data_IF_659504292087
#
_entry.id   IF_659504292087
#
_cell.length_a   1.000
_cell.length_b   1.000
_cell.length_c   1.000
_cell.angle_alpha   90.00
_cell.angle_beta   90.00
_cell.angle_gamma   90.00
#
_symmetry.space_group_name_H-M   'P 1'
#
loop_
_entity.id
_entity.type
_entity.pdbx_description
1 polymer ?
#
# COMPACT_ATOMS: atom_id res chain seq x y z
N UNK A 1 -6.69 11.35 21.89
CA UNK A 1 -6.72 10.05 21.47
C UNK A 1 -5.60 9.75 20.56
N UNK A 2 -4.88 8.92 20.89
CA UNK A 2 -4.02 8.35 19.45
C UNK A 2 -4.59 8.50 17.93
N UNK A 3 -3.61 9.15 17.39
CA UNK A 3 -3.74 9.17 15.79
C UNK A 3 -3.46 7.80 15.49
N UNK A 4 -4.24 7.01 14.66
CA UNK A 4 -3.86 5.95 13.68
C UNK A 4 -3.85 6.05 12.22
N UNK A 5 -3.08 5.09 11.55
CA UNK A 5 -3.33 5.17 10.21
C UNK A 5 -3.39 3.77 9.93
N UNK A 6 -4.69 3.71 9.33
CA UNK A 6 -5.39 2.36 9.66
C UNK A 6 -5.92 2.82 8.01
N UNK A 7 -6.28 3.70 7.50
CA UNK A 7 -6.81 3.93 6.05
C UNK A 7 -5.88 5.16 5.63
N UNK A 8 -6.04 5.53 3.97
CA UNK A 8 -5.41 6.94 3.67
C UNK A 8 -6.37 7.84 4.46
N UNK A 9 -7.65 7.77 4.28
CA UNK A 9 -8.63 8.96 4.29
C UNK A 9 -8.14 9.58 5.66
N UNK A 10 -7.86 8.72 7.06
CA UNK A 10 -7.48 9.38 8.26
C UNK A 10 -6.35 9.96 8.25
N UNK A 11 -5.13 10.49 7.04
CA UNK A 11 -4.79 11.65 7.05
C UNK A 11 -4.88 13.11 6.97
N UNK A 12 -6.62 12.49 5.92
CA UNK A 12 -7.39 13.73 5.29
C UNK A 12 -6.37 14.48 4.20
N UNK A 13 -6.92 15.29 3.60
CA UNK A 13 -6.61 15.45 2.09
C UNK A 13 -5.05 16.44 2.52
N UNK A 14 -4.93 17.19 3.75
CA UNK A 14 -3.83 18.05 3.73
C UNK A 14 -2.60 17.12 4.34
N UNK A 15 -2.82 16.24 5.48
CA UNK A 15 -2.00 14.71 5.96
C UNK A 15 -1.24 13.98 4.81
N UNK A 16 -2.48 13.81 3.86
CA UNK A 16 -1.39 12.93 2.76
C UNK A 16 -0.40 13.53 1.71
N UNK A 17 -1.08 14.91 1.70
CA UNK A 17 0.29 15.90 1.10
C UNK A 17 1.38 15.93 1.70
N UNK A 18 1.29 15.85 2.87
CA UNK A 18 2.41 16.62 3.82
C UNK A 18 3.56 15.34 4.32
N UNK A 19 2.68 13.90 4.02
CA UNK A 19 3.11 12.71 4.48
C UNK A 19 4.21 12.48 2.94
N UNK A 20 3.68 12.63 1.71
CA UNK A 20 4.66 12.78 0.95
C UNK A 20 5.64 13.73 0.89
N UNK A 21 5.17 14.67 1.35
CA UNK A 21 6.40 15.75 1.04
C UNK A 21 7.81 15.70 1.72
N UNK A 22 7.19 15.27 3.50
CA UNK A 22 8.06 14.82 4.50
C UNK A 22 9.05 13.80 3.90
N UNK A 23 8.27 12.74 3.59
CA UNK A 23 8.80 11.46 3.33
C UNK A 23 10.09 11.55 1.85
N UNK A 24 9.82 12.54 0.89
CA UNK A 24 10.55 12.98 0.15
C UNK A 24 11.55 13.71 0.81
N UNK A 25 11.39 15.14 1.96
CA UNK A 25 12.63 15.39 2.53
C UNK A 25 13.61 13.96 3.40
N UNK A 26 12.87 13.04 4.13
CA UNK A 26 13.47 12.28 4.27
C UNK A 26 14.55 11.23 4.34
N UNK A 27 13.83 11.34 2.69
CA UNK A 27 15.06 10.40 1.61
C UNK A 27 15.95 11.20 1.43
N UNK A 28 15.81 12.87 0.86
CA UNK A 28 17.03 13.58 0.51
C UNK A 28 17.92 14.14 1.35
N UNK A 29 17.33 13.74 2.50
CA UNK A 29 18.34 14.40 3.70
C UNK A 29 19.31 13.23 4.46
N UNK A 30 18.46 11.68 4.25
CA UNK A 30 18.72 10.48 4.69
C UNK A 30 18.51 10.88 6.34
N UNK A 31 17.43 11.20 6.42
CA UNK A 31 17.25 11.73 7.98
C UNK A 31 16.73 10.36 8.72
N UNK A 32 17.91 10.87 10.26
CA UNK A 32 17.25 10.11 11.28
C UNK A 32 16.76 10.83 12.01
N UNK A 33 15.58 10.37 12.82
CA UNK A 33 14.65 11.12 13.64
C UNK A 33 14.91 10.72 15.13
N UNK A 34 14.36 11.00 16.25
CA UNK A 34 14.06 10.83 17.28
C UNK A 34 12.45 10.87 17.80
N UNK A 35 11.58 11.10 17.31
CA UNK A 35 10.00 10.69 17.37
C UNK A 35 10.21 9.55 18.10
N UNK A 36 10.54 8.66 18.10
CA UNK A 36 10.43 7.43 18.51
C UNK A 36 11.69 7.03 19.84
N UNK A 37 12.34 7.84 20.43
CA UNK A 37 13.43 7.69 21.16
C UNK A 37 12.81 7.30 22.67
N UNK A 38 13.55 5.71 22.85
CA UNK A 38 13.03 4.65 24.42
C UNK A 38 11.60 4.29 23.64
N UNK A 39 10.97 4.46 22.84
CA UNK A 39 9.50 4.01 22.33
C UNK A 39 10.00 2.71 21.67
N UNK A 40 8.62 1.88 21.95
CA UNK A 40 8.75 0.32 21.20
C UNK A 40 7.65 0.10 20.23
N UNK A 41 8.01 -0.17 19.27
CA UNK A 41 7.03 -1.04 17.78
C UNK A 41 6.58 -2.10 18.34
N UNK A 42 5.33 -2.59 18.36
CA UNK A 42 4.96 -4.17 18.14
C UNK A 42 4.89 -3.94 16.35
N UNK A 43 5.64 -5.05 15.84
CA UNK A 43 4.87 -5.95 14.52
C UNK A 43 4.56 -7.32 14.70
N UNK A 44 3.22 -6.99 14.47
CA UNK A 44 2.27 -8.07 14.72
C UNK A 44 1.60 -8.28 13.35
N UNK A 45 1.97 -9.81 12.56
CA UNK A 45 2.10 -10.25 11.65
C UNK A 45 1.42 -11.76 11.38
N UNK A 46 0.28 -11.62 10.80
CA UNK A 46 -0.83 -12.49 10.63
C UNK A 46 -0.25 -13.28 8.78
N UNK A 47 0.02 -12.68 8.71
CA UNK A 47 0.77 -13.05 7.15
C UNK A 47 1.88 -12.58 7.09
N UNK A 48 3.08 -13.82 6.94
CA UNK A 48 4.60 -13.52 6.24
C UNK A 48 4.86 -12.45 5.17
N UNK A 49 5.71 -11.63 5.87
CA UNK A 49 6.67 -10.70 5.03
C UNK A 49 7.59 -9.90 5.60
N UNK A 50 8.73 -10.41 4.35
CA UNK A 50 10.03 -9.86 4.57
C UNK A 50 10.40 -7.94 4.29
N UNK A 51 9.51 -8.14 3.09
CA UNK A 51 9.94 -6.31 2.77
C UNK A 51 9.17 -5.49 3.93
N UNK A 52 8.16 -5.72 4.16
CA UNK A 52 7.30 -4.97 4.92
C UNK A 52 8.21 -5.51 6.60
N UNK A 53 8.60 -6.22 7.10
CA UNK A 53 8.98 -6.17 8.46
C UNK A 53 10.34 -5.66 7.99
N UNK A 54 10.79 -5.70 7.19
CA UNK A 54 12.32 -4.93 7.21
C UNK A 54 12.55 -3.95 6.87
N UNK A 55 11.42 -3.00 6.24
CA UNK A 55 11.25 -1.58 6.30
C UNK A 55 11.18 -1.10 7.28
N UNK A 56 9.60 -1.76 8.06
CA UNK A 56 9.62 -1.35 9.48
C UNK A 56 10.28 -1.09 10.37
N UNK A 57 11.12 -2.27 10.80
CA UNK A 57 12.25 -2.53 11.59
C UNK A 57 13.06 -0.74 11.79
N UNK A 58 13.60 -1.39 10.47
CA UNK A 58 14.42 -0.04 10.07
C UNK A 58 14.31 1.58 10.07
N UNK A 59 12.53 1.94 9.75
CA UNK A 59 11.96 3.40 9.95
C UNK A 59 12.18 3.11 11.02
N UNK A 60 11.72 2.47 12.61
CA UNK A 60 11.65 2.67 14.00
C UNK A 60 12.89 3.22 14.13
N UNK A 61 13.94 2.25 14.00
CA UNK A 61 15.34 2.49 14.26
C UNK A 61 16.01 4.00 14.24
N UNK A 62 15.31 4.11 12.72
CA UNK A 62 16.23 5.51 11.88
C UNK A 62 15.58 5.97 13.29
N UNK A 63 14.25 6.40 13.63
CA UNK A 63 13.61 7.19 14.25
C UNK A 63 13.99 7.31 15.90
N UNK A 64 14.56 6.15 16.29
CA UNK A 64 15.76 6.51 17.78
C UNK A 64 14.32 4.85 18.42
N UNK A 65 13.32 4.14 17.82
CA UNK A 65 12.69 3.17 18.87
C UNK A 65 13.65 2.16 18.40
N UNK A 66 12.80 1.05 18.81
CA UNK A 66 12.92 -0.89 18.81
C UNK A 66 11.87 -1.40 18.44
N UNK A 67 12.11 -2.71 17.93
CA UNK A 67 10.61 -3.42 17.62
C UNK A 67 10.82 -4.61 18.51
N UNK A 68 9.40 -4.97 18.50
CA UNK A 68 9.09 -6.61 18.81
C UNK A 68 8.42 -7.00 17.87
N UNK A 69 8.58 -8.06 17.11
CA UNK A 69 8.38 -9.14 16.27
C UNK A 69 7.36 -10.10 16.55
N UNK A 70 6.20 -10.51 16.18
CA UNK A 70 5.43 -11.41 16.68
C UNK A 70 4.90 -12.17 15.27
N UNK A 71 5.24 -13.04 14.97
CA UNK A 71 5.51 -13.92 14.03
C UNK A 71 3.53 -14.61 13.91
N UNK A 72 3.22 -15.45 12.91
CA UNK A 72 2.56 -15.59 13.04
C UNK A 72 1.79 -16.96 13.72
N UNK A 73 2.56 -17.89 14.10
CA UNK A 73 3.23 -18.82 14.80
C UNK A 73 2.75 -18.69 16.47
N UNK A 74 3.36 -17.29 16.69
CA UNK A 74 3.15 -16.59 18.28
C UNK A 74 2.48 -15.79 18.66
N UNK A 75 1.71 -15.25 17.09
CA UNK A 75 0.38 -14.11 17.41
C UNK A 75 -0.31 -14.81 17.85
N UNK A 76 -1.74 -14.70 18.29
CA UNK A 76 -2.40 -15.44 18.99
C UNK A 76 -3.78 -15.03 19.18
N UNK A 77 -3.75 -13.60 17.93
CA UNK A 77 -4.49 -12.62 17.59
C UNK A 77 -5.80 -12.94 17.40
N UNK A 78 -7.01 -13.25 18.32
CA UNK A 78 -8.01 -13.71 18.07
C UNK A 78 -8.62 -15.25 18.38
N UNK A 79 -7.60 -16.00 18.81
CA UNK A 79 -7.83 -17.46 18.84
C UNK A 79 -7.90 -17.74 20.36
N UNK A 80 -7.35 -17.67 20.85
CA UNK A 80 -7.90 -17.87 22.23
C UNK A 80 -7.95 -16.46 23.54
N UNK A 81 -7.40 -15.24 22.94
CA UNK A 81 -8.15 -14.35 23.87
C UNK A 81 -9.03 -13.37 23.01
N UNK A 82 -9.41 -12.62 23.30
CA UNK A 82 -10.60 -11.42 22.58
C UNK A 82 -9.42 -10.60 22.33
N UNK A 83 -9.62 -10.17 20.90
CA UNK A 83 -8.51 -9.28 20.70
C UNK A 83 -8.18 -7.41 21.50
N UNK A 84 -9.72 -7.18 21.70
CA UNK A 84 -9.70 -6.08 23.10
C UNK A 84 -8.98 -6.40 24.26
N UNK A 85 -8.48 -7.64 24.86
CA UNK A 85 -7.99 -7.70 25.73
C UNK A 85 -6.57 -7.98 24.86
N UNK A 86 -6.51 -8.65 24.29
CA UNK A 86 -4.81 -8.22 23.46
C UNK A 86 -4.42 -6.71 23.41
N UNK A 87 -5.54 -5.91 22.85
CA UNK A 87 -5.26 -4.66 23.04
C UNK A 87 -4.86 -3.61 23.78
N UNK A 88 -5.57 -3.77 25.45
CA UNK A 88 -5.34 -3.74 26.53
C UNK A 88 -4.77 -3.88 27.17
N UNK A 89 -3.51 -5.11 26.74
CA UNK A 89 -2.38 -5.22 27.61
C UNK A 89 -1.43 -5.05 26.76
N UNK A 90 -1.69 -4.86 25.47
CA UNK A 90 -0.27 -4.21 24.78
C UNK A 90 -0.29 -2.89 25.09
N UNK A 91 -1.37 -2.22 24.93
CA UNK A 91 -1.45 -0.96 25.52
C UNK A 91 -0.18 -0.35 26.32
N UNK A 92 -0.15 -1.56 27.46
CA UNK A 92 0.86 -1.67 28.77
C UNK A 92 2.65 -1.72 28.45
N UNK A 93 2.29 -2.57 27.18
CA UNK A 93 4.06 -2.66 26.94
C UNK A 93 4.65 -2.10 25.89
N UNK A 94 4.00 -1.50 24.85
CA UNK A 94 4.54 -0.94 23.68
C UNK A 94 3.90 0.60 23.84
N UNK A 95 4.55 1.05 22.72
CA UNK A 95 4.17 2.54 22.18
C UNK A 95 3.32 2.52 20.43
N UNK A 96 3.27 1.51 19.77
CA UNK A 96 2.50 1.51 18.34
C UNK A 96 2.37 -0.07 18.18
N UNK A 97 1.13 -0.29 17.62
CA UNK A 97 1.10 -0.82 16.82
C UNK A 97 0.93 -1.17 15.52
N UNK A 98 2.07 -2.35 14.58
CA UNK A 98 2.36 -2.53 13.33
C UNK A 98 1.51 -3.23 12.80
N UNK A 99 0.26 -3.48 11.97
CA UNK A 99 -0.45 -4.79 12.07
C UNK A 99 -0.45 -4.89 10.35
N UNK A 100 -0.09 -6.24 10.08
CA UNK A 100 -0.38 -7.04 8.96
C UNK A 100 -1.27 -8.26 9.38
N UNK A 101 -2.82 -8.20 8.94
CA UNK A 101 -3.45 -9.02 9.29
C UNK A 101 -4.90 -9.09 8.11
N UNK A 102 -5.83 -9.77 8.09
CA UNK A 102 -6.76 -10.25 7.15
C UNK A 102 -7.96 -9.32 7.10
N UNK A 103 -8.18 -9.23 7.95
CA UNK A 103 -9.67 -8.52 8.44
C UNK A 103 -9.39 -6.97 8.76
N UNK A 104 -10.36 -5.95 8.25
CA UNK A 104 -10.00 -4.43 8.66
C UNK A 104 -10.61 -4.51 10.18
N UNK A 105 -11.36 -4.96 10.50
CA UNK A 105 -12.13 -4.90 11.29
C UNK A 105 -11.64 -5.55 13.04
N UNK A 106 -10.21 -6.27 12.45
CA UNK A 106 -9.12 -6.31 13.52
C UNK A 106 -8.40 -5.33 14.19
N UNK A 107 -7.96 -4.50 12.80
CA UNK A 107 -7.52 -3.24 13.35
C UNK A 107 -8.53 -1.77 13.88
N UNK A 108 -9.68 -2.01 13.63
CA UNK A 108 -10.87 -1.00 14.48
C UNK A 108 -10.86 -1.44 15.88
N UNK A 109 -10.75 -2.92 15.89
CA UNK A 109 -11.02 -3.21 17.51
C UNK A 109 -9.90 -3.12 18.22
N UNK A 110 -8.75 -2.78 17.35
CA UNK A 110 -7.26 -2.77 18.07
C UNK A 110 -7.49 -1.47 18.68
N UNK A 111 -7.73 -0.57 17.52
CA UNK A 111 -7.86 1.12 17.95
C UNK A 111 -8.99 1.26 18.96
N UNK A 112 -9.69 1.25 18.97
CA UNK A 112 -11.08 1.23 19.87
C UNK A 112 -10.37 0.90 21.05
N UNK A 113 -10.04 0.00 21.35
CA UNK A 113 -9.80 -0.90 22.86
C UNK A 113 -8.71 -0.59 23.28
N UNK A 114 -7.60 -0.04 22.60
CA UNK A 114 -5.85 0.10 22.90
C UNK A 114 -6.13 1.80 22.90
N UNK A 115 -4.82 2.19 23.79
CA UNK A 115 -4.60 3.27 24.10
C UNK A 115 -3.22 4.01 23.02
N UNK A 116 -2.84 3.20 22.37
CA UNK A 116 -2.09 3.20 21.34
C UNK A 116 -1.87 3.76 20.16
N UNK A 117 -1.02 4.28 19.00
CA UNK A 117 -1.19 4.07 17.62
C UNK A 117 -1.40 2.93 16.93
N UNK A 118 -2.50 2.38 16.27
CA UNK A 118 -2.60 1.58 15.33
C UNK A 118 -1.85 1.68 13.40
N UNK A 119 -1.07 1.27 12.80
CA UNK A 119 -0.71 1.13 11.58
C UNK A 119 -1.19 0.34 11.02
N UNK A 120 -1.82 0.00 9.61
CA UNK A 120 -2.23 -0.57 9.18
C UNK A 120 -0.86 -0.84 8.11
N UNK A 121 -0.26 -2.44 8.49
CA UNK A 121 0.81 -2.19 7.65
C UNK A 121 0.39 -3.46 6.54
N UNK A 122 -0.86 -3.50 6.23
CA UNK A 122 -1.57 -4.43 5.19
C UNK A 122 -2.71 -5.13 5.78
N UNK A 123 -4.39 -4.75 5.08
CA UNK A 123 -5.25 -5.82 5.15
C UNK A 123 -5.95 -6.52 4.01
N UNK A 124 -7.20 -7.02 4.14
CA UNK A 124 -7.54 -7.15 2.60
C UNK A 124 -8.47 -5.96 1.91
N UNK A 125 -8.49 -5.48 2.67
CA UNK A 125 -9.43 -4.08 2.04
C UNK A 125 -8.39 -3.27 1.72
N UNK A 126 -6.99 -3.17 1.97
CA UNK A 126 -6.26 -1.72 1.76
C UNK A 126 -4.75 -1.77 2.46
N UNK A 127 -3.58 -1.79 1.74
CA UNK A 127 -2.39 -1.13 1.96
C UNK A 127 -1.96 0.02 1.98
N UNK A 128 -2.46 0.62 2.77
CA UNK A 128 -1.61 2.47 2.72
C UNK A 128 -0.38 2.89 2.97
N UNK A 129 0.46 1.73 3.80
CA UNK A 129 1.55 2.17 3.81
C UNK A 129 2.29 1.93 2.16
N UNK A 130 1.58 0.77 0.98
CA UNK A 130 2.42 0.99 0.46
C UNK A 130 2.02 1.76 -0.89
N UNK A 131 0.62 1.97 -0.90
CA UNK A 131 0.21 3.14 -1.94
C UNK A 131 1.19 4.65 -1.66
N UNK A 132 1.41 5.03 -0.34
CA UNK A 132 1.75 5.94 -0.03
C UNK A 132 3.79 6.25 -0.35
N UNK A 133 4.04 5.23 -0.50
CA UNK A 133 5.30 4.95 -0.77
C UNK A 133 5.09 4.95 -2.43
N UNK A 134 4.62 4.54 -3.47
CA UNK A 134 3.96 4.44 -4.70
C UNK A 134 3.93 5.88 -5.23
N UNK A 135 2.63 6.51 -4.18
CA UNK A 135 2.65 8.06 -4.54
C UNK A 135 4.28 9.06 -4.54
N UNK A 136 4.66 8.42 -3.48
CA UNK A 136 6.33 9.15 -3.12
C UNK A 136 6.97 8.76 -4.53
N UNK A 137 6.99 7.81 -5.01
CA UNK A 137 7.59 7.22 -6.48
C UNK A 137 7.05 8.17 -7.57
N UNK A 138 5.81 8.66 -7.43
CA UNK A 138 5.34 9.23 -8.83
C UNK A 138 5.58 10.47 -8.49
N UNK A 139 5.64 11.05 -7.18
CA UNK A 139 5.61 12.96 -6.94
C UNK A 139 7.54 13.34 -6.77
N UNK A 140 8.28 12.12 -7.01
CA UNK A 140 9.56 12.58 -7.11
C UNK A 140 9.50 12.86 -8.51
N UNK A 141 8.96 11.87 -10.02
CA UNK A 141 9.10 12.20 -10.92
C UNK A 141 8.43 13.30 -11.70
N UNK A 142 6.97 13.15 -11.08
CA UNK A 142 6.09 14.30 -11.12
C UNK A 142 5.36 14.95 -10.54
N UNK A 143 5.57 15.78 -10.16
CA UNK A 143 5.14 16.54 -8.81
C UNK A 143 3.56 16.89 -8.89
N UNK A 144 3.35 17.42 -10.01
CA UNK A 144 2.05 17.81 -10.29
C UNK A 144 1.44 16.66 -10.75
N UNK A 145 0.75 15.86 -9.44
CA UNK A 145 -0.66 14.89 -9.58
C UNK A 145 -1.55 15.75 -10.92
N UNK A 146 -2.03 16.25 -10.76
CA UNK A 146 -2.82 16.94 -12.34
C UNK A 146 -2.57 16.84 -13.81
N UNK A 147 -1.80 15.78 -13.73
CA UNK A 147 -0.18 15.70 -15.05
C UNK A 147 -0.29 14.55 -15.10
N UNK A 148 -1.15 13.55 -14.05
CA UNK A 148 -0.71 12.22 -14.07
C UNK A 148 -1.81 11.24 -13.97
N UNK A 149 -1.36 10.09 -15.22
CA UNK A 149 -2.90 9.28 -15.42
C UNK A 149 -1.83 7.73 -14.95
N UNK A 150 -2.20 7.36 -13.69
CA UNK A 150 -1.90 5.70 -13.35
C UNK A 150 -3.16 4.81 -14.22
N UNK A 151 -2.74 3.66 -14.48
CA UNK A 151 -3.40 2.74 -15.29
C UNK A 151 -3.02 1.59 -14.42
N UNK A 152 -3.83 1.41 -13.31
CA UNK A 152 -4.18 -0.06 -12.50
C UNK A 152 -4.59 -0.98 -13.76
N UNK A 153 -3.50 -2.28 -13.87
CA UNK A 153 -3.55 -4.00 -14.11
C UNK A 153 -4.03 -4.86 -13.97
N UNK A 154 -5.22 -5.38 -13.67
CA UNK A 154 -5.51 -6.86 -13.14
C UNK A 154 -6.55 -7.43 -12.00
N UNK A 155 -6.14 -7.51 -10.96
CA UNK A 155 -7.52 -7.45 -9.83
C UNK A 155 -7.69 -6.54 -9.07
N UNK A 156 -9.24 -6.45 -8.72
CA UNK A 156 -9.88 -5.60 -7.77
C UNK A 156 -9.43 -5.73 -6.54
N UNK A 157 -8.31 -5.87 -5.96
CA UNK A 157 -7.64 -6.60 -4.90
C UNK A 157 -7.55 -5.63 -3.71
N UNK A 158 -6.84 -5.44 -2.33
CA UNK A 158 -6.59 -4.36 -1.47
C UNK A 158 -5.82 -3.37 -2.13
N UNK A 159 -4.94 -3.40 -2.96
CA UNK A 159 -3.79 -2.61 -3.91
C UNK A 159 -5.04 -1.74 -4.75
N UNK A 160 -5.81 -2.43 -5.58
CA UNK A 160 -6.70 -1.62 -6.17
C UNK A 160 -7.57 -0.83 -5.53
N UNK A 161 -8.39 -1.07 -4.54
CA UNK A 161 -9.05 -0.29 -3.21
C UNK A 161 -8.07 0.65 -2.59
N UNK A 162 -6.58 0.92 -2.24
CA UNK A 162 -5.72 1.35 -1.92
C UNK A 162 -5.90 2.74 -3.04
N UNK A 163 -5.59 2.30 -4.25
CA UNK A 163 -5.61 3.32 -5.08
C UNK A 163 -6.58 4.35 -5.90
N UNK A 164 -8.14 4.16 -5.68
CA UNK A 164 -9.77 4.22 -5.68
C UNK A 164 -9.70 5.13 -4.18
N UNK A 165 -8.98 4.74 -3.41
CA UNK A 165 -9.15 5.49 -1.77
C UNK A 165 -8.34 6.85 -2.31
N UNK A 166 -7.17 6.81 -2.57
CA UNK A 166 -6.22 7.93 -2.52
C UNK A 166 -6.72 8.78 -3.95
N UNK A 167 -7.26 8.48 -5.09
CA UNK A 167 -7.71 8.95 -5.81
C UNK A 167 -8.81 10.22 -5.10
N UNK A 168 -9.50 10.12 -4.03
CA UNK A 168 -10.23 10.86 -3.75
C UNK A 168 -9.24 12.50 -2.83
N UNK A 169 -8.11 11.99 -2.75
CA UNK A 169 -7.50 13.02 -2.10
C UNK A 169 -6.22 13.88 -2.73
N UNK A 170 -5.92 12.86 -4.03
CA UNK A 170 -5.03 13.66 -5.22
C UNK A 170 -5.45 13.71 -6.93
N UNK A 171 -5.30 14.58 -7.14
CA UNK A 171 -5.88 14.90 -8.77
C UNK A 171 -5.83 14.01 -9.34
N UNK A 172 -4.68 13.26 -9.54
CA UNK A 172 -4.49 12.57 -10.79
C UNK A 172 -5.45 11.27 -11.30
N UNK A 173 -5.31 11.16 -12.94
CA UNK A 173 -6.28 10.44 -13.48
C UNK A 173 -6.21 8.73 -13.06
N UNK A 174 -7.02 7.81 -12.15
CA UNK A 174 -7.30 6.20 -12.45
C UNK A 174 -7.95 6.05 -13.68
N UNK A 175 -7.00 5.55 -14.37
CA UNK A 175 -7.34 4.12 -14.87
C UNK A 175 -7.42 2.57 -14.40
N UNK A 176 -8.43 1.91 -15.06
CA UNK A 176 -8.65 0.91 -14.17
C UNK A 176 -8.91 -0.14 -15.02
N UNK A 177 -7.91 -1.13 -15.87
CA UNK A 177 -8.21 -2.38 -16.21
C UNK A 177 -8.32 -3.73 -14.67
N UNK A 178 -9.94 -4.25 -14.99
CA UNK A 178 -10.12 -5.11 -14.22
C UNK A 178 -10.91 -6.23 -14.80
N UNK A 179 -10.38 -7.41 -14.14
CA UNK A 179 -10.98 -8.56 -14.84
C UNK A 179 -12.10 -9.12 -14.95
N UNK A 180 -13.39 -9.55 -15.78
CA UNK A 180 -13.93 -9.17 -15.70
C UNK A 180 -14.82 -10.60 -14.15
N UNK A 181 -15.45 -10.38 -12.89
CA UNK A 181 -15.59 -10.84 -12.10
C UNK A 181 -14.56 -10.52 -11.07
N UNK A 182 -13.54 -10.16 -11.28
CA UNK A 182 -12.67 -9.02 -9.76
C UNK A 182 -12.77 -7.64 -9.42
N UNK A 183 -14.27 -7.57 -9.54
CA UNK A 183 -13.91 -5.79 -9.47
C UNK A 183 -13.94 -5.21 -8.21
N UNK A 184 -13.38 -4.20 -7.50
CA UNK A 184 -12.69 -3.87 -6.33
C UNK A 184 -14.22 -3.22 -6.16
N UNK A 185 -13.79 -3.45 -4.59
CA UNK A 185 -14.96 -2.20 -3.42
C UNK A 185 -15.89 -1.92 -4.17
N UNK A 186 -17.08 -2.01 -4.20
CA UNK A 186 -17.82 -1.13 -5.09
C UNK A 186 -18.31 -0.02 -4.38
N UNK A 187 -18.79 -0.49 -3.27
CA UNK A 187 -19.09 0.98 -1.89
C UNK A 187 -18.41 1.59 -1.94
N UNK A 188 -16.36 1.45 -2.09
CA UNK A 188 -15.40 2.65 -1.95
C UNK A 188 -15.19 3.09 -3.56
N UNK A 189 -15.67 2.45 -4.17
CA UNK A 189 -15.44 3.14 -5.68
C UNK A 189 -16.73 4.41 -5.83
N UNK A 190 -18.16 3.47 -5.30
CA UNK A 190 -18.75 4.64 -5.64
C UNK A 190 -18.76 6.23 -5.01
N UNK A 191 -18.42 5.83 -3.75
CA UNK A 191 -17.84 6.89 -2.73
C UNK A 191 -16.61 7.87 -3.17
N UNK A 192 -15.49 6.66 -3.92
CA UNK A 192 -14.79 7.96 -4.77
C UNK A 192 -15.24 8.72 -5.65
N UNK A 193 -15.87 8.32 -6.26
CA UNK A 193 -16.46 9.07 -7.77
C UNK A 193 -17.37 9.72 -7.35
N UNK A 194 -18.12 9.83 -6.33
CA UNK A 194 -19.22 10.75 -5.25
C UNK A 194 -17.95 12.09 -5.20
N UNK A 195 -16.87 11.53 -4.52
CA UNK A 195 -15.91 13.11 -4.08
C UNK A 195 -15.38 13.81 -5.10
N UNK A 196 -15.81 13.20 -6.53
CA UNK A 196 -15.21 13.81 -7.52
C UNK A 196 -13.89 13.25 -7.88
N UNK A 197 -13.59 11.96 -7.49
CA UNK A 197 -12.44 11.25 -8.05
C UNK A 197 -12.41 11.22 -9.42
N UNK A 198 -11.61 10.78 -10.55
CA UNK A 198 -11.20 10.38 -11.76
C UNK A 198 -10.83 9.46 -11.83
N UNK A 199 -11.52 8.60 -11.76
CA UNK A 199 -11.66 7.15 -12.25
C UNK A 199 -12.15 6.27 -13.57
N UNK A 200 -11.80 6.07 -14.14
CA UNK A 200 -12.17 5.09 -15.39
C UNK A 200 -12.01 3.96 -15.26
N UNK A 201 -12.58 3.21 -15.35
CA UNK A 201 -12.71 1.54 -15.04
C UNK A 201 -13.34 0.90 -16.86
N UNK A 202 -12.63 -0.14 -17.14
CA UNK A 202 -12.74 -0.93 -17.87
C UNK A 202 -12.04 -2.41 -18.02
N UNK A 203 -12.49 -3.55 -18.76
CA UNK A 203 -12.20 -4.47 -18.82
C UNK A 203 -11.06 -5.01 -20.03
N UNK A 204 -10.78 -4.00 -20.99
CA UNK A 204 -9.85 -3.78 -21.64
C UNK A 204 -8.64 -2.90 -21.19
N UNK A 205 -7.33 -4.10 -21.17
CA UNK A 205 -6.32 -3.04 -20.97
C UNK A 205 -5.76 -2.18 -21.66
N UNK A 206 -5.47 -2.79 -23.08
CA UNK A 206 -4.84 -1.65 -23.61
C UNK A 206 -6.10 -0.01 -24.10
N UNK A 207 -7.42 -0.19 -23.85
CA UNK A 207 -8.19 0.83 -23.70
C UNK A 207 -7.82 1.74 -22.41
N UNK A 208 -7.68 0.72 -21.31
CA UNK A 208 -7.04 1.51 -20.24
C UNK A 208 -5.17 2.05 -20.05
N UNK A 209 -4.58 1.64 -21.02
CA UNK A 209 -3.69 2.49 -20.74
C UNK A 209 -3.00 3.71 -21.63
N UNK A 210 -4.00 3.94 -22.54
CA UNK A 210 -4.11 4.88 -23.27
C UNK A 210 -3.77 6.02 -22.52
N UNK A 211 -2.74 6.83 -23.00
CA UNK A 211 -1.91 7.81 -22.34
C UNK A 211 -1.21 7.51 -20.65
N UNK A 212 -1.66 7.19 -20.26
CA UNK A 212 -0.72 6.68 -18.87
C UNK A 212 0.56 6.71 -19.39
N UNK A 213 0.67 7.42 -17.70
CA UNK A 213 2.30 7.45 -17.55
C UNK A 213 2.89 6.54 -16.58
N UNK A 214 2.03 6.04 -15.65
CA UNK A 214 2.27 4.72 -15.01
C UNK A 214 1.42 3.78 -14.92
N UNK A 215 2.38 2.91 -15.01
CA UNK A 215 1.13 1.26 -15.03
C UNK A 215 1.81 0.65 -14.15
N UNK A 216 0.62 0.02 -13.00
CA UNK A 216 0.79 -0.47 -12.13
C UNK A 216 -0.17 -2.10 -12.09
N UNK A 217 0.82 -2.97 -12.01
CA UNK A 217 0.09 -4.29 -11.97
C UNK A 217 0.46 -4.57 -9.99
N UNK A 218 -0.21 -5.76 -9.85
CA UNK A 218 0.24 -6.73 -8.48
C UNK A 218 -0.45 -7.88 -8.93
N UNK A 219 0.17 -9.15 -8.15
CA UNK A 219 -0.18 -10.34 -8.64
C UNK A 219 -1.79 -10.78 -8.25
N UNK A 220 -1.76 -12.03 -9.57
CA UNK A 220 -3.33 -12.22 -9.63
C UNK A 220 -3.82 -12.93 -8.47
N UNK A 221 -3.19 -13.83 -7.83
CA UNK A 221 -3.40 -14.57 -6.84
C UNK A 221 -2.69 -14.20 -5.77
N UNK A 222 -3.27 -13.33 -4.42
CA UNK A 222 -2.48 -13.15 -3.19
C UNK A 222 -2.63 -14.23 -2.41
N UNK A 223 -1.15 -14.16 -1.60
CA UNK A 223 -1.35 -15.23 -0.61
C UNK A 223 -2.26 -15.75 0.42
N UNK A 224 -2.42 -17.08 0.20
CA UNK A 224 -3.79 -17.78 0.76
C UNK A 224 -4.69 -18.02 -0.24
N UNK A 225 -4.93 -17.73 -1.49
CA UNK A 225 -5.76 -17.54 -3.28
C UNK A 225 -4.63 -19.05 -3.90
N UNK A 226 -3.91 -19.85 -3.57
CA UNK A 226 -2.87 -20.37 -4.15
C UNK A 226 -4.27 -22.10 -4.68
N UNK A 227 -5.34 -22.40 -4.65
CA UNK A 227 -6.17 -22.76 -5.22
C UNK A 227 -6.98 -22.63 -5.95
N UNK A 228 -7.37 -21.58 -5.76
CA UNK A 228 -7.70 -20.54 -7.20
C UNK A 228 -6.50 -20.55 -8.14
N UNK A 229 -5.65 -20.29 -8.22
CA UNK A 229 -4.29 -20.37 -9.22
C UNK A 229 -5.09 -19.94 -10.49
N UNK A 230 -5.33 -21.25 -10.68
CA UNK A 230 -5.95 -21.93 -12.31
C UNK A 230 -7.10 -21.16 -13.01
N UNK A 231 -8.36 -20.79 -12.15
CA UNK A 231 -9.16 -20.47 -12.33
C UNK A 231 -8.97 -18.56 -12.34
N UNK A 232 -7.83 -17.95 -12.18
CA UNK A 232 -7.18 -16.14 -12.02
C UNK A 232 -6.34 -16.88 -13.40
N UNK A 233 -5.27 -17.41 -13.68
CA UNK A 233 -4.91 -17.50 -14.78
C UNK A 233 -5.81 -17.71 -15.78
N UNK A 234 -6.30 -18.06 -15.92
CA UNK A 234 -7.32 -18.36 -17.08
C UNK A 234 -8.68 -16.65 -17.27
N UNK A 235 -8.76 -16.55 -16.67
CA UNK A 235 -9.75 -14.94 -15.94
C UNK A 235 -8.81 -13.87 -16.28
N UNK A 236 -7.69 -13.71 -15.99
CA UNK A 236 -6.63 -12.65 -16.50
C UNK A 236 -5.59 -13.06 -17.71
N UNK A 237 -6.18 -13.96 -18.51
CA UNK A 237 -5.65 -13.59 -20.16
C UNK A 237 -5.76 -12.88 -20.38
N UNK A 238 -4.25 -11.93 -20.94
CA UNK A 238 -4.51 -10.60 -21.45
C UNK A 238 -4.40 -9.68 -20.79
N UNK A 239 -3.96 -9.69 -19.25
CA UNK A 239 -3.64 -8.85 -18.64
C UNK A 239 -2.47 -8.77 -17.95
N UNK A 240 -1.49 -9.45 -18.66
CA UNK A 240 -0.20 -9.28 -18.55
C UNK A 240 0.25 -7.52 -18.80
N UNK A 241 0.70 -7.24 -18.57
CA UNK A 241 2.17 -6.23 -18.80
C UNK A 241 2.81 -6.38 -19.13
N UNK A 242 3.16 -5.86 -20.78
CA UNK A 242 4.07 -6.84 -21.49
C UNK A 242 4.83 -5.47 -22.43
N UNK A 243 5.82 -5.89 -23.38
CA UNK A 243 6.02 -5.03 -23.55
C UNK A 243 5.25 -4.12 -25.04
N UNK A 244 4.15 -4.94 -25.29
CA UNK A 244 3.04 -4.34 -26.30
C UNK A 244 2.19 -3.53 -25.28
N UNK A 245 1.89 -3.79 -24.13
CA UNK A 245 1.18 -3.05 -23.18
C UNK A 245 1.64 -1.68 -23.46
N UNK A 246 2.87 -1.93 -23.10
CA UNK A 246 3.80 -0.76 -22.43
C UNK A 246 3.95 0.31 -23.37
N UNK A 247 4.09 0.08 -24.42
CA UNK A 247 4.16 0.22 -25.77
C UNK A 247 2.55 1.24 -26.08
N UNK A 248 1.57 1.00 -25.92
CA UNK A 248 0.49 1.31 -26.03
C UNK A 248 0.07 2.99 -25.46
N UNK A 249 0.96 3.32 -24.13
CA UNK A 249 1.02 4.23 -23.16
C UNK A 249 1.37 5.14 -23.80
N UNK A 250 2.02 6.26 -22.77
CA UNK A 250 1.98 7.79 -23.29
C UNK A 250 3.95 7.30 -23.23
N UNK A 251 4.92 8.39 -24.31
CA UNK A 251 6.02 8.29 -24.01
C UNK A 251 6.31 8.54 -22.85
N UNK A 252 7.60 7.29 -22.65
CA UNK A 252 8.11 7.52 -21.22
C UNK A 252 7.65 6.92 -19.81
N UNK A 253 6.60 6.16 -20.47
CA UNK A 253 6.10 5.22 -19.31
C UNK A 253 6.31 4.45 -18.24
N UNK A 254 6.22 4.59 -16.86
CA UNK A 254 6.83 4.05 -16.00
C UNK A 254 6.18 2.83 -15.35
N UNK A 255 6.61 1.47 -15.32
CA UNK A 255 5.87 0.23 -14.25
C UNK A 255 6.39 0.52 -12.94
N UNK A 256 5.41 -0.06 -12.52
CA UNK A 256 5.48 -0.05 -10.96
C UNK A 256 4.54 -1.73 -10.04
N UNK A 257 5.06 -1.98 -9.53
CA UNK A 257 4.57 -3.09 -8.65
C UNK A 257 5.15 -2.81 -7.09
N UNK A 258 4.57 -3.77 -6.34
CA UNK A 258 4.54 -3.81 -4.93
C UNK A 258 5.38 -4.56 -4.24
N UNK A 259 6.24 -5.57 -5.51
CA UNK A 259 6.40 -6.89 -5.07
C UNK A 259 6.19 -7.78 -3.81
N UNK A 260 5.85 -9.20 -4.54
CA UNK A 260 6.79 -10.13 -4.98
C UNK A 260 6.07 -10.21 -6.78
N UNK A 261 6.57 -10.00 -7.88
CA UNK A 261 6.14 -10.33 -8.79
C UNK A 261 6.89 -11.79 -9.35
N UNK A 262 5.25 -12.33 -9.96
CA UNK A 262 5.68 -13.40 -10.66
C UNK A 262 5.25 -13.24 -12.29
N UNK A 263 6.74 -13.49 -12.88
CA UNK A 263 7.32 -13.37 -14.11
C UNK A 263 6.56 -14.27 -14.98
N UNK A 264 5.94 -13.49 -15.94
CA UNK A 264 5.52 -14.79 -17.08
C UNK A 264 3.69 -14.57 -16.47
N UNK A 265 3.27 -13.83 -15.25
CA UNK A 265 2.05 -13.79 -15.12
C UNK A 265 1.36 -12.60 -15.33
N UNK A 266 1.08 -11.44 -14.19
CA UNK A 266 0.78 -10.08 -14.25
C UNK A 266 2.20 -9.24 -14.95
N UNK A 267 3.59 -9.65 -15.13
CA UNK A 267 4.41 -9.09 -15.65
C UNK A 267 5.35 -9.94 -16.05
N UNK A 268 5.58 -9.26 -17.39
CA UNK A 268 6.50 -10.43 -18.30
C UNK A 268 8.26 -9.82 -17.67
N UNK A 269 9.04 -10.58 -17.57
CA UNK A 269 11.00 -10.52 -17.08
C UNK A 269 11.44 -9.33 -17.93
N UNK A 270 10.94 -9.27 -19.06
CA UNK A 270 11.45 -7.98 -20.44
C UNK A 270 10.85 -6.52 -19.38
N UNK A 271 9.55 -6.36 -18.82
CA UNK A 271 9.70 -5.28 -18.57
C UNK A 271 9.71 -5.13 -17.21
N UNK A 272 10.28 -6.33 -16.25
CA UNK A 272 10.50 -5.76 -15.25
C UNK A 272 12.30 -5.36 -14.93
N UNK A 273 12.72 -5.67 -15.75
CA UNK A 273 13.96 -5.71 -15.91
C UNK A 273 14.63 -4.21 -17.32
N UNK A 274 13.41 -3.76 -17.53
CA UNK A 274 13.72 -2.47 -17.97
C UNK A 274 13.50 -1.26 -17.42
N UNK A 275 14.16 -0.48 -18.26
CA UNK A 275 14.69 0.87 -17.83
C UNK A 275 13.38 1.51 -17.57
N UNK A 276 12.05 0.92 -17.98
CA UNK A 276 10.50 1.67 -17.54
C UNK A 276 10.42 0.83 -15.78
N UNK A 277 10.83 0.04 -15.52
CA UNK A 277 10.42 -0.55 -14.24
C UNK A 277 11.16 0.33 -13.32
N UNK A 278 10.52 1.12 -12.20
CA UNK A 278 10.42 1.65 -10.99
C UNK A 278 10.36 0.94 -9.69
N UNK A 279 10.17 -0.07 -9.73
CA UNK A 279 9.91 -1.00 -9.04
C UNK A 279 11.06 -1.44 -7.28
N UNK A 280 12.35 -0.91 -7.77
CA UNK A 280 12.82 -0.92 -7.07
C UNK A 280 13.25 0.80 -6.03
N UNK A 281 12.89 1.56 -7.00
CA UNK A 281 12.60 3.03 -5.87
C UNK A 281 11.46 2.89 -5.37
N UNK A 282 10.73 2.37 -5.79
CA UNK A 282 9.01 1.94 -5.25
C UNK A 282 9.55 1.29 -3.62
N UNK A 283 10.20 0.29 -3.82
CA UNK A 283 10.86 -0.88 -2.99
C UNK A 283 11.06 0.29 -1.66
N UNK A 284 12.48 0.86 -2.15
CA UNK A 284 12.98 1.69 -1.23
C UNK A 284 12.26 3.01 -0.65
N UNK A 285 11.17 3.57 -1.28
CA UNK A 285 10.53 4.53 -0.79
C UNK A 285 9.66 3.87 0.18
N UNK A 286 9.56 2.89 0.41
CA UNK A 286 8.45 2.39 1.49
C UNK A 286 8.70 2.40 2.80
N UNK A 287 10.75 2.32 2.91
CA UNK A 287 10.84 2.78 4.10
C UNK A 287 11.23 4.12 4.45
N UNK A 288 11.18 5.49 3.58
CA UNK A 288 10.84 6.96 3.89
C UNK A 288 9.20 7.33 3.74
N UNK A 289 8.50 6.44 3.02
CA UNK A 289 7.08 6.73 3.74
C UNK A 289 6.65 6.36 4.92
N UNK A 290 7.59 5.38 4.98
CA UNK A 290 6.64 4.35 6.46
C UNK A 290 7.54 5.31 7.68
N UNK A 291 8.46 6.16 7.29
CA UNK A 291 9.64 7.08 8.51
C UNK A 291 8.10 7.95 8.70
N UNK A 292 7.44 8.56 7.83
CA UNK A 292 7.27 9.96 7.54
C UNK A 292 6.02 9.96 8.24
N UNK A 293 5.08 8.65 8.20
CA UNK A 293 3.90 7.87 8.70
C UNK A 293 4.22 7.88 10.39
N UNK A 294 4.97 7.46 10.53
CA UNK A 294 5.27 6.90 11.68
C UNK A 294 5.53 8.45 13.20
N UNK A 295 6.35 9.42 12.14
CA UNK A 295 6.63 10.87 12.40
C UNK A 295 5.25 11.40 12.64
N UNK A 296 4.26 11.18 11.45
CA UNK A 296 3.12 12.20 11.65
C UNK A 296 2.16 11.28 13.01
N UNK A 297 2.02 9.87 13.40
CA UNK A 297 1.56 9.35 14.35
C UNK A 297 1.87 9.33 15.54
N UNK A 298 3.43 10.06 15.67
CA UNK A 298 3.58 10.63 17.19
C UNK A 298 3.98 11.88 17.22
N UNK A 299 2.82 12.92 16.19
CA UNK A 299 3.02 14.11 16.56
C UNK A 299 2.10 14.68 16.85
N UNK A 300 2.14 15.51 18.49
CA UNK A 300 0.91 16.40 18.80
C UNK A 300 -0.36 16.67 17.90
#
# INVERSE_FOLDING_TARGET
MPKHFMRIRDLGHSGAWEIIRRAKEMKETNYRGHCMDGKVAALIFEKASTRTRVSFDVAVRQLGGTTIFMPPAESQLGRSEPLRDTARVLSRYVDCLIVRTFGQEKLDELAEYGSLPVVNALTDQGHPCQLMADLLTIYERTPDFSKVTVTWVGDGNNMANSWIEAAMYFPFQLNMAIAPGYEPDQQLLALALQSGAKIFLTHDPKLAVDGANYIYADVWASMGQEEEQKKREEAFKGFCVDSELMSLAAPGVKFLHCLPAHRGEEVTDEVMESEASIVWDEAENRLHAQKAILEWVFSD
#
